data_IF_891430304888
#
_entry.id   IF_891430304888
#
_cell.length_a   1.000
_cell.length_b   1.000
_cell.length_c   1.000
_cell.angle_alpha   90.00
_cell.angle_beta   90.00
_cell.angle_gamma   90.00
#
_symmetry.space_group_name_H-M   'P 1'
#
loop_
_entity.id
_entity.type
_entity.pdbx_description
1 polymer ?
#
# COMPACT_ATOMS: atom_id res chain seq x y z
N UNK A 1 27.31 -45.27 -74.39
CA UNK A 1 25.90 -45.84 -73.46
C UNK A 1 26.36 -45.69 -72.46
N UNK A 2 25.96 -44.32 -71.66
CA UNK A 2 25.23 -44.19 -70.74
C UNK A 2 25.65 -44.81 -69.44
N UNK A 3 25.48 -44.21 -68.07
CA UNK A 3 24.46 -42.64 -67.58
C UNK A 3 24.96 -42.39 -66.02
N UNK A 4 25.50 -41.64 -66.42
CA UNK A 4 25.25 -40.66 -64.82
C UNK A 4 23.61 -40.84 -64.18
N UNK A 5 24.22 -41.52 -62.75
CA UNK A 5 22.62 -41.69 -62.15
C UNK A 5 23.24 -40.85 -60.37
N UNK A 6 22.17 -39.30 -60.73
CA UNK A 6 22.16 -38.53 -59.95
C UNK A 6 20.82 -38.88 -58.96
N UNK A 7 21.35 -39.59 -58.23
CA UNK A 7 20.29 -39.58 -56.93
C UNK A 7 20.30 -38.08 -55.99
N UNK A 8 19.22 -37.48 -56.34
CA UNK A 8 18.65 -36.69 -55.04
C UNK A 8 18.24 -36.84 -54.03
N UNK A 9 18.13 -36.68 -52.75
CA UNK A 9 18.16 -36.78 -51.30
C UNK A 9 17.06 -35.58 -51.36
N UNK A 10 15.84 -36.30 -50.89
CA UNK A 10 14.75 -35.45 -50.81
C UNK A 10 14.18 -33.88 -49.76
N UNK A 11 14.14 -33.37 -49.68
CA UNK A 11 14.14 -31.93 -49.07
C UNK A 11 12.96 -32.03 -48.09
N UNK A 12 12.42 -33.18 -47.66
CA UNK A 12 11.22 -33.48 -46.56
C UNK A 12 11.73 -33.87 -45.21
N UNK A 13 12.63 -34.12 -45.12
CA UNK A 13 13.13 -34.67 -43.63
C UNK A 13 13.78 -33.61 -42.89
N UNK A 14 14.64 -32.64 -43.98
CA UNK A 14 15.93 -31.66 -43.35
C UNK A 14 14.46 -30.28 -42.58
N UNK A 15 13.43 -30.04 -43.38
CA UNK A 15 12.35 -29.43 -43.53
C UNK A 15 11.67 -29.79 -41.86
N UNK A 16 11.55 -31.13 -41.95
CA UNK A 16 10.88 -31.56 -40.45
C UNK A 16 11.72 -31.32 -39.23
N UNK A 17 13.17 -31.70 -39.05
CA UNK A 17 13.85 -31.56 -38.46
C UNK A 17 14.50 -30.33 -38.08
N UNK A 18 14.42 -29.53 -38.61
CA UNK A 18 14.66 -28.05 -38.53
C UNK A 18 13.38 -27.22 -38.38
N UNK A 19 12.39 -27.65 -38.03
CA UNK A 19 10.77 -27.44 -37.37
C UNK A 19 10.82 -27.55 -36.27
N UNK A 20 10.83 -28.91 -35.90
CA UNK A 20 10.67 -29.58 -34.51
C UNK A 20 11.99 -28.86 -34.27
N UNK A 21 12.78 -29.05 -34.10
CA UNK A 21 14.38 -27.62 -33.26
C UNK A 21 14.06 -26.48 -32.89
N UNK A 22 13.49 -25.81 -34.39
CA UNK A 22 12.50 -24.45 -33.88
C UNK A 22 11.94 -24.16 -33.11
N UNK A 23 11.00 -25.10 -32.63
CA UNK A 23 9.61 -25.31 -32.03
C UNK A 23 10.10 -25.56 -30.79
N UNK A 24 10.95 -26.94 -30.33
CA UNK A 24 11.44 -27.29 -29.22
C UNK A 24 12.48 -26.03 -28.35
N UNK A 25 13.34 -25.37 -29.24
CA UNK A 25 13.52 -24.00 -28.81
C UNK A 25 12.96 -23.03 -28.21
N UNK A 26 11.79 -23.35 -28.88
CA UNK A 26 10.96 -21.46 -28.29
C UNK A 26 10.31 -22.19 -26.83
N UNK A 27 9.84 -23.37 -26.92
CA UNK A 27 8.73 -23.91 -25.52
C UNK A 27 10.23 -24.27 -24.49
N UNK A 28 11.28 -24.51 -24.39
CA UNK A 28 12.34 -24.33 -23.99
C UNK A 28 12.42 -22.40 -23.21
N UNK A 29 13.02 -22.16 -24.47
CA UNK A 29 12.58 -20.45 -23.66
C UNK A 29 11.73 -19.80 -22.77
N UNK A 30 10.35 -20.46 -23.29
CA UNK A 30 9.51 -19.68 -22.68
C UNK A 30 9.57 -20.45 -21.58
N UNK A 31 9.96 -21.61 -20.76
CA UNK A 31 10.04 -22.48 -19.54
C UNK A 31 11.16 -21.90 -18.55
N UNK A 32 12.53 -21.30 -19.50
CA UNK A 32 13.20 -21.03 -18.65
C UNK A 32 13.04 -19.80 -18.49
N UNK A 33 12.40 -18.51 -19.40
CA UNK A 33 11.88 -17.22 -19.29
C UNK A 33 10.79 -17.02 -17.71
N UNK A 34 9.85 -18.33 -17.55
CA UNK A 34 9.05 -18.24 -16.49
C UNK A 34 9.27 -18.90 -15.82
N UNK A 35 11.00 -19.60 -15.16
CA UNK A 35 11.69 -19.87 -14.23
C UNK A 35 12.64 -19.16 -13.57
N UNK A 36 13.04 -18.69 -14.58
CA UNK A 36 13.75 -17.05 -14.27
C UNK A 36 12.84 -15.87 -14.02
N UNK A 37 11.76 -15.74 -13.75
CA UNK A 37 10.83 -14.43 -13.69
C UNK A 37 10.27 -14.85 -12.02
N UNK A 38 9.62 -16.23 -12.32
CA UNK A 38 9.00 -16.80 -11.30
C UNK A 38 9.50 -16.99 -10.04
N UNK A 39 10.59 -17.58 -10.16
CA UNK A 39 11.64 -18.31 -9.04
C UNK A 39 12.37 -17.07 -8.49
N UNK A 40 13.12 -16.02 -8.82
CA UNK A 40 13.02 -14.82 -7.87
C UNK A 40 12.20 -13.93 -7.22
N UNK A 41 11.02 -14.22 -7.83
CA UNK A 41 9.90 -13.31 -7.29
C UNK A 41 9.58 -14.39 -5.85
N UNK A 42 9.50 -15.27 -6.09
CA UNK A 42 8.79 -16.50 -4.60
C UNK A 42 10.06 -16.14 -3.82
N UNK A 43 11.20 -16.09 -4.20
CA UNK A 43 12.95 -16.04 -3.29
C UNK A 43 12.50 -14.66 -2.68
N UNK A 44 11.88 -13.51 -3.80
CA UNK A 44 11.78 -12.18 -2.86
C UNK A 44 10.68 -12.18 -1.99
N UNK A 45 9.90 -13.16 -2.46
CA UNK A 45 8.74 -12.11 -1.72
C UNK A 45 8.92 -13.83 0.13
N UNK A 46 9.65 -14.68 -0.03
CA UNK A 46 9.90 -15.38 0.41
C UNK A 46 10.66 -14.48 1.81
N UNK A 47 11.87 -13.85 1.29
CA UNK A 47 12.82 -13.15 2.31
C UNK A 47 12.21 -11.86 2.76
N UNK A 48 10.73 -11.28 1.87
CA UNK A 48 10.02 -10.43 2.33
C UNK A 48 9.05 -10.62 3.31
N UNK A 49 8.66 -12.18 3.15
CA UNK A 49 8.39 -12.44 4.59
C UNK A 49 8.82 -13.11 5.78
N UNK A 50 9.70 -13.18 5.42
CA UNK A 50 10.57 -13.59 6.47
C UNK A 50 11.34 -12.58 6.85
N UNK A 51 11.64 -11.04 6.45
CA UNK A 51 12.15 -10.08 7.13
C UNK A 51 10.88 -9.62 8.02
N UNK A 52 9.29 -9.67 7.72
CA UNK A 52 8.53 -9.28 8.86
C UNK A 52 8.72 -10.38 9.95
N UNK A 53 8.98 -11.51 9.69
CA UNK A 53 8.83 -12.18 11.09
C UNK A 53 10.42 -11.92 11.97
N UNK A 54 11.76 -10.87 11.11
CA UNK A 54 12.51 -10.94 12.08
C UNK A 54 12.83 -9.10 11.85
N UNK A 55 11.72 -8.86 12.28
CA UNK A 55 11.85 -7.43 12.87
C UNK A 55 11.28 -7.88 14.43
N UNK A 56 12.52 -7.37 14.73
CA UNK A 56 12.26 -7.60 16.11
C UNK A 56 10.90 -6.69 16.59
N UNK A 57 9.62 -7.27 17.63
CA UNK A 57 8.86 -6.30 17.00
C UNK A 57 9.45 -5.70 18.08
N UNK A 58 9.60 -4.37 17.66
CA UNK A 58 9.94 -2.74 18.86
C UNK A 58 8.43 -3.43 19.61
N UNK A 59 8.42 -3.90 21.04
CA UNK A 59 7.78 -3.55 22.02
C UNK A 59 8.26 -2.05 21.73
N UNK A 60 7.26 -1.15 21.19
CA UNK A 60 6.62 -0.64 21.93
C UNK A 60 5.32 -1.84 23.04
N UNK A 61 6.32 -1.72 23.95
CA UNK A 61 5.88 -1.52 25.25
C UNK A 61 4.54 -1.06 25.07
N UNK A 62 3.44 -1.67 24.77
CA UNK A 62 2.05 -1.03 25.00
C UNK A 62 2.38 0.11 26.41
N UNK A 63 2.66 0.96 26.22
CA UNK A 63 3.19 2.09 27.22
C UNK A 63 1.72 2.45 27.02
N UNK A 64 0.83 1.45 27.74
CA UNK A 64 -0.55 2.02 28.86
C UNK A 64 -0.23 3.01 29.54
N UNK A 65 0.03 4.39 29.09
CA UNK A 65 0.08 5.40 29.53
C UNK A 65 -0.84 5.87 29.15
N UNK A 66 -2.03 6.10 30.32
CA UNK A 66 -3.22 6.80 30.23
C UNK A 66 -3.30 7.97 29.59
N UNK A 67 -2.86 8.09 28.30
CA UNK A 67 -2.76 9.54 27.71
C UNK A 67 -4.29 9.84 27.28
N UNK A 68 -4.73 10.28 28.19
CA UNK A 68 -6.23 10.72 27.86
C UNK A 68 -5.83 12.28 27.09
N UNK A 69 -6.32 11.93 25.62
CA UNK A 69 -6.26 12.88 24.66
C UNK A 69 -7.44 13.83 25.53
N UNK A 70 -7.91 14.80 25.32
CA UNK A 70 -9.08 15.43 25.54
C UNK A 70 -9.62 16.06 23.84
N UNK A 71 -10.78 15.74 24.05
CA UNK A 71 -11.33 16.65 22.31
C UNK A 71 -11.78 17.72 22.52
N UNK A 72 -11.51 18.99 21.34
CA UNK A 72 -11.18 20.00 22.09
C UNK A 72 -12.08 20.46 20.29
N UNK A 73 -13.26 20.84 20.19
CA UNK A 73 -14.39 21.81 19.37
C UNK A 73 -14.09 23.06 18.80
N UNK A 74 -13.87 23.44 17.70
CA UNK A 74 -13.58 25.03 17.29
C UNK A 74 -14.88 25.56 17.27
N UNK A 75 -15.87 26.15 18.19
CA UNK A 75 -17.00 26.50 18.29
C UNK A 75 -17.01 28.05 18.11
N UNK A 76 -15.53 28.74 18.36
CA UNK A 76 -15.69 30.12 18.21
C UNK A 76 -14.60 30.41 16.77
N UNK A 77 -14.78 29.41 15.65
CA UNK A 77 -14.07 29.66 14.19
C UNK A 77 -15.70 28.96 13.26
N UNK A 78 -16.58 29.80 13.17
CA UNK A 78 -17.81 29.28 12.40
C UNK A 78 -16.61 28.68 10.44
N UNK A 79 -15.94 29.36 10.57
CA UNK A 79 -15.23 28.54 9.31
C UNK A 79 -14.98 27.62 8.99
N UNK A 80 -14.10 26.71 10.47
CA UNK A 80 -13.40 25.70 10.53
C UNK A 80 -14.46 24.76 10.58
N UNK A 81 -14.84 24.19 9.11
CA UNK A 81 -15.47 23.09 9.23
C UNK A 81 -15.45 22.00 8.52
N UNK A 82 -15.69 20.70 8.83
CA UNK A 82 -15.32 19.70 8.14
C UNK A 82 -15.81 19.86 6.53
N UNK A 83 -15.98 18.63 5.77
CA UNK A 83 -16.46 18.72 4.37
C UNK A 83 -17.90 18.19 4.44
N UNK A 84 -18.41 17.77 5.60
CA UNK A 84 -19.95 17.44 5.93
C UNK A 84 -20.59 19.14 7.11
N UNK A 85 -20.08 20.02 6.48
CA UNK A 85 -20.16 20.87 7.32
C UNK A 85 -20.17 20.81 9.03
N UNK A 86 -19.86 20.16 9.67
CA UNK A 86 -19.55 19.64 11.02
C UNK A 86 -18.61 20.34 11.46
N UNK A 87 -18.69 20.63 13.12
CA UNK A 87 -17.10 21.77 13.86
C UNK A 87 -16.49 20.98 13.78
N UNK A 88 -15.26 21.37 12.47
CA UNK A 88 -13.71 20.95 13.00
C UNK A 88 -13.60 20.77 14.53
N UNK A 89 -12.35 19.70 15.06
CA UNK A 89 -12.40 19.92 15.70
C UNK A 89 -10.75 18.80 16.30
N UNK A 90 -10.03 19.06 16.94
CA UNK A 90 -8.73 18.66 17.57
C UNK A 90 -8.18 17.89 19.06
N UNK A 91 -7.44 16.88 18.84
CA UNK A 91 -7.57 16.22 20.15
C UNK A 91 -5.92 17.03 20.66
N UNK A 92 -5.86 17.32 21.96
CA UNK A 92 -4.92 17.79 23.14
C UNK A 92 -4.62 16.76 24.36
N UNK A 93 -3.50 16.45 24.28
CA UNK A 93 -2.69 15.87 25.25
C UNK A 93 -1.65 16.70 25.60
N UNK A 94 -2.25 16.84 27.53
CA UNK A 94 -1.06 17.64 28.09
C UNK A 94 -0.50 16.67 29.25
N UNK A 95 0.73 17.16 28.74
CA UNK A 95 2.21 16.55 29.56
C UNK A 95 1.88 16.78 30.65
N UNK A 96 1.82 16.06 31.64
CA UNK A 96 1.91 16.78 33.36
C UNK A 96 3.20 16.31 33.98
N UNK A 97 4.04 17.01 33.52
CA UNK A 97 5.46 17.85 34.26
C UNK A 97 5.25 18.77 35.17
N UNK A 98 5.38 19.10 36.47
CA UNK A 98 5.45 19.51 37.35
C UNK A 98 6.27 21.28 36.84
N UNK A 99 7.33 20.63 36.10
CA UNK A 99 8.79 21.52 35.53
C UNK A 99 7.69 22.16 34.38
N UNK A 100 7.62 23.69 34.99
CA UNK A 100 7.19 24.47 34.27
C UNK A 100 8.03 25.06 32.91
N UNK A 101 8.53 23.90 31.95
CA UNK A 101 9.22 24.47 30.94
C UNK A 101 8.35 23.54 29.86
N UNK A 102 6.80 23.27 29.79
CA UNK A 102 6.64 22.79 28.56
C UNK A 102 6.30 23.65 27.11
N UNK A 103 7.82 24.00 26.92
CA UNK A 103 7.93 24.56 25.38
C UNK A 103 7.85 23.93 24.25
N UNK A 104 7.39 22.51 24.19
CA UNK A 104 7.52 22.17 23.36
C UNK A 104 6.40 21.34 22.49
N UNK A 105 5.43 21.64 21.68
CA UNK A 105 4.50 21.21 20.70
C UNK A 105 5.15 20.83 19.88
N UNK A 106 4.44 19.36 19.67
CA UNK A 106 4.01 18.63 19.13
C UNK A 106 2.49 18.88 18.12
N UNK A 107 2.40 19.11 16.67
CA UNK A 107 1.48 19.23 15.82
C UNK A 107 1.25 17.80 15.03
N UNK A 108 0.61 17.27 14.81
CA UNK A 108 0.14 16.10 13.87
C UNK A 108 -0.79 15.88 12.95
N UNK A 109 -1.19 16.15 11.42
CA UNK A 109 -2.18 16.18 10.89
C UNK A 109 -2.06 14.42 10.41
N UNK A 110 -3.62 14.17 10.46
CA UNK A 110 -3.81 12.35 9.98
C UNK A 110 -3.91 13.13 8.08
N UNK A 111 -3.25 12.01 7.35
CA UNK A 111 -3.52 11.87 6.06
C UNK A 111 -4.94 11.36 5.45
N UNK A 112 -4.57 10.75 4.23
CA UNK A 112 -5.86 9.68 3.79
C UNK A 112 -6.37 9.93 2.89
N UNK A 113 -4.99 10.56 1.51
CA UNK A 113 -6.00 11.52 0.46
C UNK A 113 -6.87 12.64 0.25
N UNK A 114 -7.41 12.64 -0.65
CA UNK A 114 -8.25 14.50 -1.40
C UNK A 114 -9.30 14.36 -2.06
N UNK A 115 -10.31 14.65 -2.25
CA UNK A 115 -10.65 14.51 -3.44
C UNK A 115 -11.36 16.10 -4.17
N UNK A 116 -11.03 16.05 -5.50
CA UNK A 116 -11.18 17.13 -6.11
C UNK A 116 -11.91 17.53 -7.10
N UNK A 117 -12.89 16.95 -7.12
CA UNK A 117 -14.58 16.95 -7.57
C UNK A 117 -15.92 16.29 -7.09
N UNK A 118 -16.85 16.87 -7.34
CA UNK A 118 -18.16 16.23 -6.50
C UNK A 118 -18.27 15.04 -7.10
N UNK A 119 -18.02 14.56 -7.87
CA UNK A 119 -18.18 12.71 -8.23
C UNK A 119 -17.11 11.95 -6.87
N UNK A 120 -15.72 13.09 -6.61
CA UNK A 120 -14.66 11.98 -6.32
C UNK A 120 -14.99 12.49 -4.36
N UNK A 121 -15.89 13.40 -4.21
CA UNK A 121 -15.78 13.94 -2.77
C UNK A 121 -17.34 13.00 -2.65
N UNK A 122 -18.46 12.78 -3.32
CA UNK A 122 -19.62 11.77 -3.02
C UNK A 122 -18.90 10.52 -2.99
N UNK A 123 -17.67 9.72 -3.54
CA UNK A 123 -16.90 8.46 -3.40
C UNK A 123 -16.30 8.60 -2.23
N UNK A 124 -15.52 9.94 -1.70
CA UNK A 124 -15.02 9.44 -0.53
C UNK A 124 -15.89 9.46 0.53
N UNK A 125 -17.23 10.48 0.75
CA UNK A 125 -18.58 10.03 1.31
C UNK A 125 -18.78 8.55 1.62
N UNK A 126 -19.14 8.08 0.93
CA UNK A 126 -19.04 6.73 0.54
C UNK A 126 -18.33 5.41 1.07
N UNK A 127 -17.19 5.97 1.05
CA UNK A 127 -16.11 4.86 1.16
C UNK A 127 -15.41 5.19 2.05
N UNK A 128 -15.13 6.45 2.88
CA UNK A 128 -14.17 6.96 3.82
C UNK A 128 -14.86 7.79 4.65
N UNK A 129 -15.97 7.77 4.90
CA UNK A 129 -17.16 8.78 5.65
C UNK A 129 -15.87 9.53 6.95
N UNK A 130 -15.47 8.71 7.55
CA UNK A 130 -14.92 9.18 8.99
C UNK A 130 -13.41 10.50 8.59
N UNK A 131 -13.26 10.40 7.38
CA UNK A 131 -12.18 11.46 7.18
C UNK A 131 -13.43 12.56 6.62
N UNK A 132 -14.72 13.03 6.47
CA UNK A 132 -15.07 13.64 6.28
C UNK A 132 -16.35 14.61 7.17
N UNK A 133 -15.96 13.91 8.20
CA UNK A 133 -17.15 14.08 9.44
C UNK A 133 -16.08 13.84 10.49
N UNK A 134 -16.72 15.31 11.66
CA UNK A 134 -16.16 15.02 12.83
C UNK A 134 -17.23 14.59 14.00
N UNK A 135 -18.58 13.86 13.14
CA UNK A 135 -19.47 13.37 13.87
C UNK A 135 -18.77 12.39 14.52
N UNK A 136 -18.30 11.30 13.88
CA UNK A 136 -17.65 9.66 14.23
C UNK A 136 -16.72 10.04 14.95
N UNK A 137 -16.43 10.61 15.79
CA UNK A 137 -14.67 10.81 15.96
C UNK A 137 -15.04 10.21 17.46
N UNK A 138 -14.74 8.91 18.08
CA UNK A 138 -15.00 7.93 19.26
C UNK A 138 -13.61 8.03 19.87
N UNK A 139 -14.00 8.28 21.18
CA UNK A 139 -12.58 8.24 22.34
C UNK A 139 -12.11 6.78 22.83
N UNK A 140 -12.39 5.85 21.97
CA UNK A 140 -11.64 4.66 22.35
C UNK A 140 -10.31 4.12 21.57
N UNK A 141 -10.22 4.65 20.69
CA UNK A 141 -8.68 3.85 19.71
C UNK A 141 -8.43 5.53 19.71
N UNK A 142 -7.61 6.47 19.96
CA UNK A 142 -7.20 7.66 20.38
C UNK A 142 -5.56 7.39 19.76
N UNK A 143 -4.97 5.97 20.05
CA UNK A 143 -3.60 5.99 19.24
C UNK A 143 -3.45 5.81 17.93
N UNK A 144 -4.56 5.19 17.21
CA UNK A 144 -4.93 4.70 15.86
C UNK A 144 -5.41 5.47 14.81
N UNK A 145 -6.25 6.39 15.40
CA UNK A 145 -6.71 7.88 14.66
C UNK A 145 -6.76 8.92 15.33
N UNK A 146 -5.85 9.74 15.22
CA UNK A 146 -6.21 11.01 15.63
C UNK A 146 -6.97 12.17 14.49
N UNK A 147 -8.10 11.90 14.12
CA UNK A 147 -9.35 12.20 13.03
C UNK A 147 -9.39 13.67 13.19
N UNK A 148 -8.51 14.44 12.28
CA UNK A 148 -8.89 15.70 11.79
C UNK A 148 -9.53 15.57 10.56
N UNK A 149 -10.67 16.23 10.72
CA UNK A 149 -11.56 15.85 8.90
C UNK A 149 -11.25 16.98 8.23
N UNK A 150 -10.78 16.98 7.00
CA UNK A 150 -10.60 17.60 6.00
C UNK A 150 -12.09 17.76 5.09
#
# INVERSE_FOLDING_TARGET
MTSSISSSIPSSELIKIKTSHKFYSIEIGIIILFLCLIIPCLIILTLIYQQQNHLPSLSLTKISSNKNFQRILLMNYSQARCMDNSIASYYIHLTNNNNNNNSRWLIYFDGGWFCYSNESCEFRRQYSPNLITSNNFNKENLFDRLDICM
#
